data_IF_089298678165
#
_entry.id   IF_089298678165
#
_cell.length_a   1.000
_cell.length_b   1.000
_cell.length_c   1.000
_cell.angle_alpha   90.00
_cell.angle_beta   90.00
_cell.angle_gamma   90.00
#
_symmetry.space_group_name_H-M   'P 1'
#
loop_
_entity.id
_entity.type
_entity.pdbx_description
1 polymer ?
#
# COMPACT_ATOMS: atom_id res chain seq x y z
N UNK A 1 -24.25 27.38 24.71
CA UNK A 1 -23.55 26.11 24.41
C UNK A 1 -22.56 26.75 23.21
N UNK A 2 -21.15 26.37 23.58
CA UNK A 2 -20.53 27.09 22.48
C UNK A 2 -20.40 26.21 20.96
N UNK A 3 -20.63 27.02 19.75
CA UNK A 3 -20.27 25.93 18.83
C UNK A 3 -19.25 25.39 18.57
N UNK A 4 -19.62 24.38 18.15
CA UNK A 4 -18.59 22.39 17.71
C UNK A 4 -17.76 23.79 16.72
N UNK A 5 -16.05 23.19 17.37
CA UNK A 5 -15.06 23.69 16.59
C UNK A 5 -15.13 22.71 15.30
N UNK A 6 -15.22 23.79 13.90
CA UNK A 6 -15.05 22.75 13.05
C UNK A 6 -13.24 22.36 12.34
N UNK A 7 -13.35 20.89 12.07
CA UNK A 7 -11.44 20.27 11.87
C UNK A 7 -11.60 19.94 10.10
N UNK A 8 -10.97 20.37 9.45
CA UNK A 8 -10.68 20.16 7.93
C UNK A 8 -9.84 19.35 7.57
N UNK A 9 -10.18 17.67 7.03
CA UNK A 9 -8.78 17.28 7.33
C UNK A 9 -8.72 16.56 5.68
N UNK A 10 -8.23 16.57 5.23
CA UNK A 10 -7.42 15.56 4.25
C UNK A 10 -6.93 14.32 4.44
N UNK A 11 -7.41 13.16 3.96
CA UNK A 11 -6.84 11.79 4.33
C UNK A 11 -6.45 11.72 2.77
N UNK A 12 -5.78 10.62 2.56
CA UNK A 12 -4.68 10.23 1.33
C UNK A 12 -4.53 9.05 1.40
N UNK A 13 -4.83 8.36 0.14
CA UNK A 13 -4.54 6.60 0.02
C UNK A 13 -4.04 6.36 -1.33
N UNK A 14 -3.18 5.06 -1.38
CA UNK A 14 -2.54 4.87 -3.00
C UNK A 14 -2.78 3.02 -2.70
N UNK A 15 -3.77 2.98 -1.94
CA UNK A 15 -4.53 1.68 -2.01
C UNK A 15 -5.45 1.58 -0.97
N UNK A 16 -6.36 0.35 -1.13
CA UNK A 16 -7.25 -0.40 -0.20
C UNK A 16 -6.99 -0.80 1.17
N UNK A 17 -5.27 -0.77 1.26
CA UNK A 17 -5.13 -1.65 2.46
C UNK A 17 -4.62 -0.05 3.24
N UNK A 18 -4.10 0.82 2.76
CA UNK A 18 -3.87 2.14 2.96
C UNK A 18 -5.40 2.66 3.53
N UNK A 19 -6.22 2.69 2.69
CA UNK A 19 -7.47 3.34 3.54
C UNK A 19 -7.76 3.01 4.54
N UNK A 20 -7.76 1.40 4.97
CA UNK A 20 -8.01 0.66 5.97
C UNK A 20 -7.23 1.52 7.16
N UNK A 21 -5.85 1.38 7.12
CA UNK A 21 -5.09 2.07 7.68
C UNK A 21 -5.37 3.18 7.91
N UNK A 22 -5.41 4.03 7.33
CA UNK A 22 -5.82 5.77 7.67
C UNK A 22 -6.85 5.74 7.94
N UNK A 23 -7.83 5.28 8.39
CA UNK A 23 -9.01 4.68 8.92
C UNK A 23 -9.02 4.55 10.02
N UNK A 24 -8.04 3.63 10.39
CA UNK A 24 -7.81 3.10 12.38
C UNK A 24 -7.33 4.21 13.06
N UNK A 25 -6.21 5.32 11.90
CA UNK A 25 -5.57 6.27 12.33
C UNK A 25 -6.92 7.29 12.89
N UNK A 26 -7.83 7.55 11.56
CA UNK A 26 -8.73 8.47 11.74
C UNK A 26 -9.61 8.41 13.01
N UNK A 27 -10.29 6.84 13.19
CA UNK A 27 -10.70 6.39 14.57
C UNK A 27 -10.18 6.87 15.91
N UNK A 28 -8.85 6.56 15.59
CA UNK A 28 -8.28 6.53 17.22
C UNK A 28 -8.18 8.26 17.61
N UNK A 29 -7.45 8.74 16.23
CA UNK A 29 -7.55 10.63 17.12
C UNK A 29 -8.98 11.22 17.06
N UNK A 30 -9.76 10.88 16.84
CA UNK A 30 -11.27 11.16 16.91
C UNK A 30 -11.37 10.89 18.96
N UNK A 31 -11.15 9.66 18.65
CA UNK A 31 -11.19 9.03 20.24
C UNK A 31 -10.28 9.67 21.44
N UNK A 32 -9.50 10.05 20.69
CA UNK A 32 -8.22 11.42 21.65
C UNK A 32 -9.34 12.83 21.83
N UNK A 33 -9.55 12.93 20.83
CA UNK A 33 -10.38 14.15 20.80
C UNK A 33 -11.53 14.47 21.24
N UNK A 34 -12.49 13.38 21.50
CA UNK A 34 -13.62 13.53 21.82
C UNK A 34 -14.35 14.43 23.07
N UNK A 35 -13.08 15.01 23.95
CA UNK A 35 -13.55 15.91 24.87
C UNK A 35 -13.70 17.34 24.34
N UNK A 36 -12.89 17.65 22.97
CA UNK A 36 -12.55 18.69 22.38
C UNK A 36 -13.84 19.57 21.75
N UNK A 37 -15.09 19.30 21.62
CA UNK A 37 -16.45 19.60 20.61
C UNK A 37 -15.98 19.52 19.29
N UNK A 38 -15.50 19.20 18.64
CA UNK A 38 -15.30 19.29 17.24
C UNK A 38 -15.78 18.45 16.52
N UNK A 39 -16.50 19.12 15.39
CA UNK A 39 -17.20 18.52 14.45
C UNK A 39 -15.92 18.80 12.89
N UNK A 40 -15.81 17.32 12.04
CA UNK A 40 -14.99 16.49 11.27
C UNK A 40 -15.54 17.07 9.92
N UNK A 41 -14.39 17.58 8.82
CA UNK A 41 -14.94 17.63 7.75
C UNK A 41 -14.08 17.19 6.48
N UNK A 42 -14.14 15.81 6.49
CA UNK A 42 -12.90 15.00 5.72
C UNK A 42 -13.07 14.56 4.49
N UNK A 43 -12.39 14.85 3.49
CA UNK A 43 -11.78 14.70 2.21
C UNK A 43 -11.04 13.54 1.98
N UNK A 44 -11.57 12.67 1.15
CA UNK A 44 -10.46 11.14 0.79
C UNK A 44 -10.16 11.81 -0.72
N UNK A 45 -9.32 11.47 -0.82
CA UNK A 45 -7.76 11.45 -2.08
C UNK A 45 -7.58 10.59 -2.41
N UNK A 46 -7.76 9.93 -3.40
CA UNK A 46 -6.96 8.75 -3.99
C UNK A 46 -6.16 8.68 -5.19
N UNK A 47 -4.89 8.42 -4.97
CA UNK A 47 -4.01 8.93 -6.11
C UNK A 47 -2.53 8.00 -5.80
N UNK A 48 -1.93 7.76 -7.53
CA UNK A 48 -0.35 6.74 -7.32
C UNK A 48 -1.13 5.39 -7.07
N UNK A 49 -2.05 4.81 -7.50
CA UNK A 49 -2.41 3.45 -7.22
C UNK A 49 -1.60 2.54 -8.29
N UNK A 50 -1.04 2.96 -8.83
CA UNK A 50 0.14 2.17 -10.12
C UNK A 50 -0.15 1.17 -10.30
N UNK A 51 -1.09 0.81 -11.06
CA UNK A 51 -1.59 -0.27 -11.77
C UNK A 51 -1.64 -0.02 -13.07
N UNK A 52 -1.39 -1.83 -14.14
CA UNK A 52 -1.58 -1.44 -15.30
C UNK A 52 -2.61 -0.56 -15.68
N UNK A 53 -2.24 -0.52 -17.55
CA UNK A 53 -3.38 0.33 -18.00
C UNK A 53 -4.75 -0.35 -17.78
N UNK A 54 -5.86 0.42 -17.88
CA UNK A 54 -6.84 -0.35 -18.27
C UNK A 54 -7.44 -1.14 -16.41
N UNK A 55 -6.78 -1.03 -15.45
CA UNK A 55 -7.35 -1.43 -13.93
C UNK A 55 -7.52 -0.72 -13.29
N UNK A 56 -6.94 0.94 -13.17
CA UNK A 56 -6.96 1.96 -12.91
C UNK A 56 -8.29 2.45 -12.46
N UNK A 57 -9.09 2.36 -13.29
CA UNK A 57 -10.48 3.18 -13.18
C UNK A 57 -11.30 2.55 -12.11
N UNK A 58 -10.76 0.80 -12.34
CA UNK A 58 -11.85 -0.05 -11.24
C UNK A 58 -11.05 -0.24 -10.21
N UNK A 59 -10.05 0.13 -9.84
CA UNK A 59 -9.39 0.22 -8.65
C UNK A 59 -9.98 1.23 -7.71
N UNK A 60 -10.24 2.51 -8.41
CA UNK A 60 -10.23 4.08 -8.27
C UNK A 60 -11.74 3.33 -7.31
N UNK A 61 -12.41 3.14 -8.17
CA UNK A 61 -14.29 2.91 -8.18
C UNK A 61 -14.28 1.65 -6.78
N UNK A 62 -12.98 0.89 -6.62
CA UNK A 62 -13.69 0.30 -5.33
C UNK A 62 -13.05 0.97 -4.20
N UNK A 63 -11.78 1.49 -4.21
CA UNK A 63 -11.51 1.66 -2.97
C UNK A 63 -12.55 2.91 -2.57
N UNK A 64 -13.04 3.93 -3.58
CA UNK A 64 -14.52 4.83 -3.47
C UNK A 64 -15.16 3.80 -2.35
N UNK A 65 -15.98 2.69 -2.87
CA UNK A 65 -17.06 2.08 -2.58
C UNK A 65 -16.15 1.54 -1.39
N UNK A 66 -14.90 1.09 -0.52
CA UNK A 66 -14.83 0.64 0.36
C UNK A 66 -14.92 2.21 1.10
N UNK A 67 -14.70 3.04 1.05
CA UNK A 67 -14.36 4.29 1.58
C UNK A 67 -15.96 4.78 2.25
N UNK A 68 -16.92 4.52 1.14
CA UNK A 68 -18.28 5.59 1.67
C UNK A 68 -19.22 4.28 2.64
N UNK A 69 -18.22 2.75 2.77
CA UNK A 69 -19.22 1.98 3.03
C UNK A 69 -19.23 2.18 4.78
N UNK A 70 -17.77 2.56 4.88
CA UNK A 70 -17.16 2.61 6.68
C UNK A 70 -17.17 4.34 7.29
N UNK A 71 -17.18 5.24 6.39
CA UNK A 71 -17.06 6.72 6.78
C UNK A 71 -17.89 7.66 6.38
N UNK A 72 -18.41 8.69 6.89
CA UNK A 72 -18.94 9.89 6.27
C UNK A 72 -17.76 10.79 5.31
N UNK A 73 -18.10 11.01 4.44
CA UNK A 73 -16.83 12.10 3.38
C UNK A 73 -17.65 13.10 2.82
N UNK A 74 -17.05 14.13 2.97
CA UNK A 74 -17.14 15.83 2.63
C UNK A 74 -17.07 15.40 0.29
N UNK A 75 -15.99 15.08 0.70
CA UNK A 75 -15.83 14.49 -0.85
C UNK A 75 -15.22 13.37 -1.03
N UNK A 76 -14.85 12.55 -1.86
CA UNK A 76 -13.96 11.68 -2.24
C UNK A 76 -13.19 11.65 -3.89
N UNK A 77 -12.52 12.06 -3.86
CA UNK A 77 -11.87 12.39 -5.15
C UNK A 77 -10.60 11.24 -5.48
N UNK A 78 -10.34 11.10 -6.85
CA UNK A 78 -9.63 10.43 -7.41
C UNK A 78 -8.26 11.27 -8.15
N UNK A 79 -7.21 11.22 -8.17
CA UNK A 79 -6.83 12.14 -8.88
C UNK A 79 -5.65 11.09 -9.76
N UNK A 80 -6.27 11.27 -11.02
CA UNK A 80 -5.66 9.66 -12.15
C UNK A 80 -3.99 10.67 -12.42
N UNK A 81 -3.28 9.58 -13.16
CA UNK A 81 -1.73 9.85 -13.56
C UNK A 81 -1.98 10.77 -14.60
N UNK A 82 -2.92 10.87 -15.38
CA UNK A 82 -2.25 12.48 -16.41
C UNK A 82 -2.66 13.42 -15.91
N UNK A 83 -3.70 13.66 -14.90
CA UNK A 83 -3.42 14.67 -13.99
C UNK A 83 -2.54 14.64 -13.32
N UNK A 84 -1.51 13.79 -12.04
CA UNK A 84 -0.33 13.76 -12.01
C UNK A 84 0.44 14.77 -12.56
N UNK A 85 0.51 14.05 -13.86
CA UNK A 85 1.70 13.98 -15.26
C UNK A 85 1.56 15.62 -15.34
N UNK A 86 0.12 15.74 -15.61
CA UNK A 86 -0.01 17.31 -15.69
C UNK A 86 0.78 18.38 -14.92
N UNK A 87 0.60 18.08 -13.45
CA UNK A 87 0.89 18.99 -12.59
C UNK A 87 2.48 19.05 -13.09
N UNK A 88 2.81 17.81 -12.83
CA UNK A 88 4.53 17.52 -12.58
C UNK A 88 5.12 18.22 -13.96
N UNK A 89 4.71 18.72 -15.07
CA UNK A 89 5.36 19.12 -15.94
C UNK A 89 5.07 20.77 -16.29
N UNK A 90 4.02 20.95 -14.94
CA UNK A 90 3.90 22.05 -14.98
C UNK A 90 4.94 22.90 -13.61
N UNK A 91 5.65 22.10 -12.82
CA UNK A 91 6.61 22.64 -11.54
C UNK A 91 7.61 23.67 -12.20
N UNK A 92 7.74 23.19 -13.20
CA UNK A 92 9.15 24.54 -13.68
C UNK A 92 8.84 25.50 -14.53
N UNK A 93 7.51 25.41 -14.58
CA UNK A 93 6.83 26.37 -15.33
C UNK A 93 6.28 27.79 -15.13
N UNK A 94 5.17 27.28 -13.84
CA UNK A 94 3.69 27.71 -12.52
C UNK A 94 4.68 28.05 -11.93
N UNK A 95 3.91 29.07 -11.34
CA UNK A 95 4.03 29.42 -9.85
C UNK A 95 3.66 29.07 -8.66
N UNK A 96 3.89 28.64 -7.55
CA UNK A 96 3.37 27.91 -6.23
C UNK A 96 1.96 28.68 -6.50
N UNK A 97 1.01 29.18 -6.15
CA UNK A 97 -0.36 29.56 -6.62
C UNK A 97 -1.16 28.58 -7.45
N UNK A 98 -0.81 28.84 -8.79
CA UNK A 98 -1.11 28.40 -9.81
C UNK A 98 -1.32 26.67 -9.70
N UNK A 99 0.05 26.09 -9.30
CA UNK A 99 -0.08 25.01 -8.86
C UNK A 99 -0.73 24.48 -7.43
N UNK A 100 -0.91 25.13 -6.76
CA UNK A 100 -1.75 24.74 -5.69
C UNK A 100 -3.27 25.14 -5.83
N UNK A 101 -3.51 25.93 -6.59
CA UNK A 101 -4.78 26.14 -7.00
C UNK A 101 -5.62 25.31 -8.08
N UNK A 102 -4.58 24.84 -8.72
CA UNK A 102 -4.86 23.02 -9.24
C UNK A 102 -5.12 22.11 -8.75
N UNK A 103 -4.46 21.91 -7.32
CA UNK A 103 -4.27 20.82 -6.69
C UNK A 103 -5.54 21.20 -5.36
N UNK A 104 -6.03 22.31 -5.11
CA UNK A 104 -7.09 22.56 -4.37
C UNK A 104 -8.32 22.01 -5.06
N UNK A 105 -8.63 22.21 -6.24
CA UNK A 105 -10.08 22.03 -7.24
C UNK A 105 -9.81 20.44 -7.25
N UNK A 106 -9.14 19.59 -7.12
CA UNK A 106 -8.77 18.73 -7.65
C UNK A 106 -9.04 17.31 -6.70
N UNK A 107 -9.00 18.28 -5.01
CA UNK A 107 -8.81 17.75 -3.42
C UNK A 107 -10.34 18.36 -3.46
N UNK A 108 -11.13 19.46 -3.56
CA UNK A 108 -12.54 20.22 -3.23
C UNK A 108 -12.10 20.61 -1.84
N UNK A 109 -11.23 21.61 -1.59
CA UNK A 109 -11.01 22.35 -0.32
C UNK A 109 -9.53 23.06 -0.26
N UNK A 110 -9.52 24.49 -0.27
CA UNK A 110 -8.48 25.82 -0.72
C UNK A 110 -7.70 25.27 0.82
N UNK A 111 -7.92 24.85 2.13
CA UNK A 111 -7.29 24.78 3.45
C UNK A 111 -7.99 23.34 4.56
N UNK A 112 -6.88 22.98 4.85
CA UNK A 112 -7.28 21.83 5.79
C UNK A 112 -6.52 22.28 7.29
N UNK A 113 -6.90 21.83 7.84
CA UNK A 113 -6.29 21.41 9.52
C UNK A 113 -5.71 20.70 9.37
N UNK A 114 -5.55 19.30 9.09
CA UNK A 114 -5.06 18.33 9.13
C UNK A 114 -4.94 17.15 7.73
N UNK A 115 -3.34 16.90 7.36
CA UNK A 115 -3.11 16.28 6.43
C UNK A 115 -2.63 14.64 7.15
N UNK A 116 -2.91 13.71 6.15
CA UNK A 116 -2.63 12.15 6.73
C UNK A 116 -2.37 11.58 5.25
N UNK A 117 -1.30 10.90 5.81
CA UNK A 117 -0.51 10.39 4.79
C UNK A 117 0.34 9.02 4.87
N UNK A 118 0.71 8.26 3.75
CA UNK A 118 1.61 7.25 4.32
C UNK A 118 2.89 7.02 4.56
N UNK A 119 3.75 8.44 3.87
CA UNK A 119 4.78 9.13 4.07
C UNK A 119 4.79 10.69 2.94
N UNK A 120 6.46 11.17 3.28
CA UNK A 120 6.50 12.25 2.32
C UNK A 120 7.36 12.39 1.58
N UNK A 121 7.95 11.26 0.84
CA UNK A 121 9.17 11.58 -0.40
C UNK A 121 8.35 10.82 -1.57
N UNK A 122 7.64 10.55 -1.51
CA UNK A 122 6.88 10.18 -3.18
C UNK A 122 6.40 11.54 -3.70
N UNK A 123 6.22 11.86 -5.25
CA UNK A 123 6.03 12.66 -5.69
C UNK A 123 4.62 13.56 -5.07
N UNK A 124 3.49 12.42 -5.00
CA UNK A 124 1.94 12.84 -5.12
C UNK A 124 2.19 13.47 -3.88
N UNK A 125 2.99 12.26 -2.81
CA UNK A 125 2.54 12.92 -1.20
C UNK A 125 3.23 14.27 -0.88
N UNK A 126 4.75 14.57 -1.63
CA UNK A 126 5.57 16.06 -1.50
C UNK A 126 4.28 17.12 -2.30
N UNK A 127 3.53 16.77 -3.05
CA UNK A 127 2.74 18.08 -4.00
C UNK A 127 1.73 17.86 -2.71
N UNK A 128 0.76 17.34 -2.35
CA UNK A 128 -0.59 17.48 -1.23
C UNK A 128 0.41 18.10 0.04
N UNK A 129 1.34 17.81 0.68
CA UNK A 129 1.84 18.39 2.08
C UNK A 129 2.37 19.81 1.89
N UNK A 130 2.94 20.26 0.29
CA UNK A 130 3.08 21.97 0.22
C UNK A 130 2.20 21.74 -0.30
N UNK A 131 1.03 22.03 -0.88
CA UNK A 131 -0.17 22.23 -0.86
C UNK A 131 -0.79 22.85 0.35
N UNK A 132 -0.85 22.13 1.35
CA UNK A 132 -1.48 21.90 2.58
C UNK A 132 -0.45 22.41 3.46
N UNK A 133 0.82 23.48 3.67
CA UNK A 133 1.81 23.26 4.41
C UNK A 133 1.54 23.35 5.82
N UNK A 134 -0.07 24.79 5.80
CA UNK A 134 -0.23 24.71 7.20
C UNK A 134 -0.80 24.08 8.01
N UNK A 135 -0.99 22.87 7.37
CA UNK A 135 -2.42 21.49 8.34
C UNK A 135 -0.91 20.74 9.05
N UNK A 136 -1.28 20.41 9.97
CA UNK A 136 -0.79 19.20 11.06
C UNK A 136 -0.82 18.37 10.04
N UNK A 137 0.17 17.63 9.30
CA UNK A 137 1.17 16.85 8.97
C UNK A 137 1.14 15.62 9.91
N UNK A 138 -0.05 14.23 9.22
CA UNK A 138 0.08 13.38 10.44
C UNK A 138 0.52 12.18 9.51
N UNK A 139 1.69 11.11 9.91
CA UNK A 139 1.98 9.66 9.14
C UNK A 139 0.99 8.75 9.68
N UNK A 140 0.48 7.83 8.98
CA UNK A 140 -0.27 6.77 8.81
C UNK A 140 0.67 5.44 8.77
N UNK A 141 1.69 5.84 8.48
CA UNK A 141 1.93 4.95 7.72
C UNK A 141 1.76 4.06 6.84
N UNK A 142 2.83 2.70 6.12
CA UNK A 142 2.45 2.41 4.85
C UNK A 142 1.92 0.66 5.40
N UNK A 143 1.12 -0.18 4.17
CA UNK A 143 0.42 -1.25 4.28
C UNK A 143 -0.95 -1.04 5.71
N UNK A 144 0.09 -1.82 6.87
CA UNK A 144 -1.12 -2.13 8.03
C UNK A 144 -0.52 -0.82 9.42
N UNK A 145 -0.15 -0.08 9.24
CA UNK A 145 0.46 0.98 10.16
C UNK A 145 2.31 0.52 10.06
N UNK A 146 3.02 0.17 8.97
CA UNK A 146 4.21 0.14 9.25
C UNK A 146 5.08 1.22 8.46
N UNK A 147 6.19 1.63 9.64
CA UNK A 147 6.83 2.52 8.96
C UNK A 147 8.10 2.35 8.17
N UNK A 148 8.19 2.97 7.40
CA UNK A 148 8.64 2.64 6.11
C UNK A 148 9.66 4.40 5.68
N UNK A 149 11.27 3.83 5.54
CA UNK A 149 12.28 5.06 5.86
C UNK A 149 12.77 4.71 4.53
N UNK A 150 12.74 6.68 3.76
CA UNK A 150 12.81 6.41 2.49
C UNK A 150 14.50 6.15 1.88
N UNK A 151 15.33 5.30 2.91
CA UNK A 151 16.97 5.16 2.77
C UNK A 151 16.85 3.40 3.36
N UNK A 152 15.39 2.49 3.17
CA UNK A 152 15.48 0.97 3.43
C UNK A 152 15.99 0.43 1.96
N UNK A 153 17.84 0.35 1.90
CA UNK A 153 18.18 -0.31 0.78
C UNK A 153 17.86 -1.73 0.81
N UNK A 154 16.37 -2.19 1.97
CA UNK A 154 15.84 -3.61 1.10
C UNK A 154 14.37 -3.03 0.43
N UNK A 155 14.65 -2.23 -0.17
CA UNK A 155 13.13 -1.85 -1.06
C UNK A 155 13.58 -0.98 -1.93
N UNK A 156 14.73 0.16 -1.83
CA UNK A 156 14.82 0.84 -3.39
C UNK A 156 16.15 0.68 -3.17
N UNK A 157 16.22 0.30 -4.81
CA UNK A 157 17.76 -0.02 -5.32
C UNK A 157 18.44 1.20 -4.62
N UNK A 158 20.00 0.73 -4.38
CA UNK A 158 21.08 1.51 -4.17
C UNK A 158 21.13 2.95 -5.52
N UNK A 159 21.43 4.11 -5.01
CA UNK A 159 21.12 4.85 -6.38
C UNK A 159 22.61 4.71 -6.33
N UNK A 160 23.18 4.56 -8.14
CA UNK A 160 24.25 4.31 -8.74
C UNK A 160 24.06 5.93 -9.70
N UNK A 161 25.38 6.75 -9.25
CA UNK A 161 25.34 7.57 -9.61
C UNK A 161 25.67 7.61 -11.36
N UNK A 162 24.93 8.42 -12.30
CA UNK A 162 25.51 8.25 -13.51
C UNK A 162 26.74 8.96 -13.91
N UNK A 163 27.53 8.20 -14.68
CA UNK A 163 28.95 8.48 -14.69
C UNK A 163 29.08 9.99 -15.74
N UNK A 164 29.80 10.48 -15.18
CA UNK A 164 29.91 12.23 -15.15
C UNK A 164 30.41 12.44 -16.69
N UNK A 165 29.12 13.27 -17.41
CA UNK A 165 29.88 13.79 -18.83
C UNK A 165 30.05 15.31 -18.66
N UNK A 166 31.44 15.76 -18.64
CA UNK A 166 31.52 17.31 -18.76
C UNK A 166 30.25 18.12 -19.41
N UNK A 167 30.06 17.90 -20.26
CA UNK A 167 29.14 18.45 -21.31
C UNK A 167 27.88 18.81 -20.29
N UNK A 168 27.20 17.62 -19.81
CA UNK A 168 26.53 17.73 -19.50
C UNK A 168 25.97 18.28 -18.09
N UNK A 169 27.76 18.46 -17.07
CA UNK A 169 27.70 18.76 -15.90
C UNK A 169 27.56 20.95 -15.67
N UNK A 170 28.28 21.17 -16.89
CA UNK A 170 28.22 22.83 -17.47
C UNK A 170 26.48 23.46 -17.80
N UNK A 171 25.87 22.37 -18.55
CA UNK A 171 24.63 22.77 -18.77
C UNK A 171 23.42 22.66 -17.54
N UNK A 172 23.94 21.80 -17.07
CA UNK A 172 23.08 21.26 -15.43
C UNK A 172 23.39 22.68 -14.40
N UNK A 173 24.44 23.44 -14.23
CA UNK A 173 24.79 24.07 -13.82
C UNK A 173 24.25 25.54 -14.19
N UNK A 174 23.74 25.57 -15.24
CA UNK A 174 23.15 27.08 -15.63
C UNK A 174 22.02 26.97 -15.75
N UNK A 175 21.46 25.46 -15.84
CA UNK A 175 19.85 25.28 -15.37
C UNK A 175 19.81 25.17 -14.11
N UNK A 176 21.05 25.09 -13.08
CA UNK A 176 20.42 24.78 -11.60
C UNK A 176 20.22 26.71 -10.86
N UNK A 177 21.29 27.61 -11.89
CA UNK A 177 21.24 27.98 -11.68
C UNK A 177 19.57 29.70 -11.82
N UNK A 178 19.43 29.49 -12.94
CA UNK A 178 18.27 29.56 -13.73
C UNK A 178 16.68 29.15 -12.81
N UNK A 179 16.81 27.72 -12.42
CA UNK A 179 15.90 27.34 -11.75
C UNK A 179 15.89 28.14 -10.44
N UNK A 180 16.99 28.78 -9.91
CA UNK A 180 17.53 28.85 -8.26
C UNK A 180 16.48 30.10 -8.45
N UNK A 181 17.09 31.45 -9.54
CA UNK A 181 16.42 32.63 -10.13
C UNK A 181 14.63 32.68 -10.18
N UNK A 182 14.16 31.63 -10.70
CA UNK A 182 12.93 31.21 -11.17
C UNK A 182 11.83 30.96 -9.68
N UNK A 183 13.00 29.74 -8.88
CA UNK A 183 12.08 29.95 -7.44
C UNK A 183 12.02 30.84 -6.57
N UNK A 184 13.01 31.74 -6.81
CA UNK A 184 13.42 32.99 -6.02
C UNK A 184 12.22 34.09 -6.17
N UNK A 185 11.87 34.35 -7.50
CA UNK A 185 10.86 35.30 -8.12
C UNK A 185 9.59 34.17 -8.39
N UNK A 186 9.15 33.31 -7.76
CA UNK A 186 8.05 32.44 -7.50
C UNK A 186 7.61 31.84 -8.97
N UNK A 187 8.28 32.09 -10.05
CA UNK A 187 7.98 31.54 -11.22
C UNK A 187 7.83 30.12 -11.60
N UNK A 188 8.69 29.22 -10.81
CA UNK A 188 8.43 28.09 -10.41
C UNK A 188 8.04 27.23 -9.36
N UNK A 189 7.30 27.15 -9.07
CA UNK A 189 6.81 25.51 -7.70
C UNK A 189 8.08 24.40 -7.66
N UNK A 190 8.81 24.78 -6.16
CA UNK A 190 10.09 23.79 -5.47
C UNK A 190 9.16 23.04 -4.47
N UNK A 191 9.09 21.62 -4.46
CA UNK A 191 8.26 20.38 -3.56
C UNK A 191 9.42 20.15 -2.61
N UNK A 192 8.78 20.38 -1.57
CA UNK A 192 10.06 20.12 -0.54
C UNK A 192 9.78 19.04 0.62
N UNK A 193 10.53 18.41 0.89
CA UNK A 193 10.31 16.99 2.07
C UNK A 193 10.21 17.47 3.17
N UNK A 194 8.46 18.25 3.44
CA UNK A 194 8.23 18.25 4.58
C UNK A 194 8.60 17.36 5.93
N UNK A 195 8.56 16.99 7.11
CA UNK A 195 8.59 16.35 8.33
C UNK A 195 7.26 16.17 8.34
N UNK A 196 6.76 14.79 9.06
CA UNK A 196 5.64 14.56 9.56
C UNK A 196 5.63 15.59 11.58
N UNK A 197 4.23 15.87 11.72
CA UNK A 197 4.19 16.71 13.45
C UNK A 197 3.87 15.18 14.21
N UNK A 198 3.63 14.41 13.64
CA UNK A 198 2.81 13.17 14.72
C UNK A 198 3.29 11.99 13.53
N UNK A 199 3.43 10.54 13.77
CA UNK A 199 3.32 9.46 13.76
C UNK A 199 2.30 8.58 14.06
N UNK A 200 1.41 7.89 13.80
CA UNK A 200 0.66 6.70 14.20
C UNK A 200 0.54 5.87 13.65
N UNK A 201 1.70 4.59 14.10
CA UNK A 201 1.83 3.38 13.55
C UNK A 201 1.24 2.08 14.27
N UNK A 202 1.13 0.95 13.90
CA UNK A 202 0.71 -0.34 15.13
C UNK A 202 1.90 -0.84 15.13
N UNK A 203 3.21 -0.94 13.85
CA UNK A 203 4.41 -1.67 13.89
C UNK A 203 5.29 -0.74 13.12
N UNK A 204 5.73 0.16 14.37
CA UNK A 204 6.74 1.65 14.44
C UNK A 204 8.01 1.07 14.00
N UNK A 205 8.76 0.00 14.24
CA UNK A 205 9.66 -0.50 14.20
C UNK A 205 10.32 -2.00 13.62
N UNK A 206 8.84 -2.49 13.25
CA UNK A 206 9.26 -3.81 12.87
C UNK A 206 9.76 -4.40 11.65
N UNK A 207 10.48 -3.36 10.87
CA UNK A 207 11.77 -3.39 10.13
C UNK A 207 12.94 -2.87 10.33
N UNK A 208 13.36 -2.73 11.80
CA UNK A 208 14.48 -2.72 11.94
C UNK A 208 14.76 -0.56 11.59
N UNK A 209 13.36 0.40 11.80
CA UNK A 209 14.01 1.30 11.63
C UNK A 209 12.93 2.01 12.29
N UNK A 210 13.57 3.16 12.97
CA UNK A 210 12.23 3.84 14.14
C UNK A 210 11.91 5.29 13.14
N UNK A 211 10.39 5.80 13.96
CA UNK A 211 9.65 6.94 13.05
C UNK A 211 10.90 8.12 13.55
N UNK A 212 11.06 9.21 12.71
CA UNK A 212 11.88 10.18 13.22
C UNK A 212 11.49 11.49 13.34
N UNK A 213 10.57 10.89 13.68
CA UNK A 213 9.11 11.96 14.48
C UNK A 213 8.42 11.72 15.40
N UNK A 214 7.60 12.65 16.31
CA UNK A 214 6.87 11.87 17.56
C UNK A 214 5.71 10.93 17.35
N UNK A 215 5.79 9.38 17.58
CA UNK A 215 4.87 8.73 17.27
C UNK A 215 3.86 8.38 18.41
N UNK A 216 2.63 7.63 17.71
CA UNK A 216 2.19 7.16 18.75
C UNK A 216 1.65 5.31 18.33
N UNK A 217 2.09 4.44 18.93
CA UNK A 217 1.88 3.21 19.00
C UNK A 217 0.38 2.68 19.05
N UNK A 218 -0.51 2.26 18.10
CA UNK A 218 -2.08 2.09 18.10
C UNK A 218 -1.73 0.51 18.17
N UNK A 219 -3.05 0.18 19.04
CA UNK A 219 -3.31 -1.33 19.41
C UNK A 219 -3.98 -2.01 18.23
N UNK A 220 -3.11 -2.90 18.30
CA UNK A 220 -3.94 -3.98 17.30
C UNK A 220 -5.19 -4.40 17.11
N UNK A 221 -6.02 -4.29 18.11
CA UNK A 221 -7.58 -3.96 18.34
C UNK A 221 -8.06 -3.09 17.43
N UNK A 222 -7.22 -1.86 16.97
CA UNK A 222 -7.97 -0.94 16.50
C UNK A 222 -7.93 -0.81 14.55
N UNK A 223 -6.77 -1.75 14.29
CA UNK A 223 -7.03 -2.13 13.00
C UNK A 223 -8.25 -2.80 12.60
N UNK A 224 -7.83 -4.23 13.73
CA UNK A 224 -8.98 -5.23 13.59
C UNK A 224 -10.73 -4.85 13.46
N UNK A 225 -10.77 -3.86 14.29
CA UNK A 225 -12.16 -3.08 14.64
C UNK A 225 -12.22 -2.53 13.04
N UNK A 226 -11.13 -2.02 12.32
CA UNK A 226 -11.81 -0.95 11.26
C UNK A 226 -11.37 -1.86 10.20
N UNK A 227 -10.95 -3.13 10.16
CA UNK A 227 -11.31 -4.74 9.20
C UNK A 227 -13.04 -5.19 9.16
N UNK A 228 -13.22 -5.23 10.52
CA UNK A 228 -15.05 -5.62 11.01
C UNK A 228 -15.75 -4.76 10.43
N UNK A 229 -15.79 -3.55 10.08
CA UNK A 229 -16.33 -2.30 9.00
C UNK A 229 -16.47 -3.17 7.76
N UNK A 230 -15.65 -3.46 7.06
CA UNK A 230 -15.78 -3.84 6.11
C UNK A 230 -16.20 -5.27 5.47
N UNK A 231 -16.91 -6.43 6.60
CA UNK A 231 -17.65 -6.89 6.42
C UNK A 231 -18.69 -7.58 5.30
N UNK A 232 -19.01 -6.16 5.06
CA UNK A 232 -20.59 -6.09 4.15
C UNK A 232 -20.28 -5.87 2.03
N UNK A 233 -18.49 -6.10 2.55
CA UNK A 233 -17.82 -5.90 0.75
C UNK A 233 -18.11 -7.28 0.51
N UNK A 234 -18.42 -8.32 1.18
CA UNK A 234 -18.75 -9.71 0.54
C UNK A 234 -19.66 -10.04 0.46
N UNK A 235 -20.25 -11.08 -0.69
CA UNK A 235 -21.30 -11.45 -0.94
C UNK A 235 -21.82 -12.60 0.42
N UNK A 236 -22.49 -13.11 0.62
CA UNK A 236 -22.72 -14.05 1.94
C UNK A 236 -22.88 -15.12 1.27
N UNK A 237 -22.99 -15.55 0.07
CA UNK A 237 -23.65 -16.86 -0.56
C UNK A 237 -22.04 -17.31 -1.39
N UNK A 238 -21.61 -15.97 -2.01
CA UNK A 238 -19.89 -15.96 -2.09
C UNK A 238 -19.07 -16.84 -1.28
N UNK A 239 -19.24 -16.12 0.07
CA UNK A 239 -18.16 -16.43 1.18
C UNK A 239 -18.70 -18.22 1.35
N UNK A 240 -19.90 -18.36 1.56
CA UNK A 240 -20.71 -19.76 2.27
C UNK A 240 -19.72 -20.64 0.89
N UNK A 241 -20.30 -20.75 -0.76
CA UNK A 241 -19.85 -21.32 -2.08
C UNK A 241 -18.02 -21.54 -1.61
N UNK A 242 -17.43 -20.77 -1.32
CA UNK A 242 -15.60 -20.30 -1.04
C UNK A 242 -15.96 -21.65 -0.28
N UNK A 243 -15.95 -21.73 1.09
CA UNK A 243 -16.03 -22.29 2.15
C UNK A 243 -16.68 -23.74 1.33
N UNK A 244 -17.73 -24.00 1.02
CA UNK A 244 -17.93 -25.20 0.78
C UNK A 244 -16.74 -26.45 -0.30
N UNK A 245 -16.67 -25.13 -1.37
CA UNK A 245 -15.18 -25.68 -2.25
C UNK A 245 -13.68 -26.17 -1.44
N UNK A 246 -14.06 -25.50 -0.43
CA UNK A 246 -12.43 -25.60 0.32
C UNK A 246 -12.33 -26.55 1.32
N UNK A 247 -13.69 -26.70 1.99
CA UNK A 247 -13.79 -27.68 2.62
C UNK A 247 -13.52 -29.75 2.90
N UNK A 248 -12.64 -29.49 3.42
CA UNK A 248 -12.91 -30.80 3.62
C UNK A 248 -11.25 -31.14 2.87
N UNK A 249 -10.46 -30.49 2.07
CA UNK A 249 -9.22 -30.06 1.53
C UNK A 249 -8.42 -29.50 2.30
N UNK A 250 -6.98 -29.96 2.16
CA UNK A 250 -5.74 -29.22 2.46
C UNK A 250 -5.62 -27.86 1.27
N UNK A 251 -5.52 -26.68 2.12
CA UNK A 251 -5.46 -25.11 1.27
C UNK A 251 -4.32 -24.49 1.27
N UNK A 252 -3.56 -24.45 0.27
CA UNK A 252 -2.52 -23.90 0.01
C UNK A 252 -2.82 -22.50 -0.42
N UNK A 253 -2.34 -20.86 0.28
CA UNK A 253 -2.68 -19.91 0.19
C UNK A 253 -1.62 -19.33 -0.70
N UNK A 254 -1.47 -18.59 -1.73
CA UNK A 254 -0.61 -17.99 -2.77
C UNK A 254 -0.45 -16.34 -2.40
N UNK A 255 -0.07 -15.53 -1.91
CA UNK A 255 -0.13 -13.99 -1.87
C UNK A 255 0.75 -13.73 -2.58
N UNK A 256 1.11 -13.57 -3.96
CA UNK A 256 2.28 -13.11 -4.94
C UNK A 256 2.42 -11.83 -4.85
N UNK A 257 2.98 -11.35 -4.99
CA UNK A 257 3.77 -9.73 -5.91
C UNK A 257 3.49 -9.57 -6.68
N UNK A 258 3.89 -7.51 -7.60
CA UNK A 258 3.57 -7.25 -8.41
C UNK A 258 5.45 -7.28 -8.82
N UNK A 259 6.50 -7.73 -8.86
CA UNK A 259 7.51 -7.68 -8.95
C UNK A 259 8.05 -7.49 -10.74
N UNK A 260 7.36 -8.03 -11.44
CA UNK A 260 7.56 -7.70 -13.09
C UNK A 260 6.75 -6.17 -13.40
N UNK A 261 5.66 -5.80 -12.52
CA UNK A 261 5.31 -4.89 -12.75
C UNK A 261 6.23 -3.14 -12.13
N UNK A 262 6.74 -3.50 -11.01
CA UNK A 262 7.30 -2.82 -10.41
C UNK A 262 8.90 -2.65 -10.83
N UNK A 263 9.16 -3.80 -12.25
CA UNK A 263 10.16 -3.73 -12.99
C UNK A 263 11.86 -4.34 -12.31
N UNK A 264 11.59 -5.28 -11.46
CA UNK A 264 12.41 -6.05 -10.56
C UNK A 264 12.81 -6.96 -11.63
N UNK A 265 12.25 -7.65 -12.07
CA UNK A 265 12.30 -8.88 -13.12
C UNK A 265 11.69 -8.96 -14.19
N UNK A 266 11.45 -10.14 -15.39
CA UNK A 266 10.29 -10.11 -16.30
C UNK A 266 9.20 -10.87 -15.71
N UNK A 267 8.60 -10.76 -16.35
CA UNK A 267 6.70 -11.62 -16.04
C UNK A 267 7.17 -13.25 -16.30
N UNK A 268 7.88 -13.18 -17.45
CA UNK A 268 8.25 -14.90 -17.03
C UNK A 268 9.35 -15.29 -16.15
N UNK A 269 10.12 -14.54 -16.02
CA UNK A 269 10.75 -15.11 -14.50
C UNK A 269 10.27 -15.40 -13.49
N UNK A 270 9.20 -14.43 -13.00
CA UNK A 270 8.05 -14.43 -11.99
C UNK A 270 7.15 -15.24 -12.10
N UNK A 271 6.58 -15.87 -13.06
CA UNK A 271 5.81 -17.16 -13.12
C UNK A 271 6.53 -18.34 -12.82
N UNK A 272 7.77 -18.45 -13.79
CA UNK A 272 9.10 -19.29 -13.49
C UNK A 272 9.43 -19.57 -11.81
N UNK A 273 9.79 -18.17 -11.16
CA UNK A 273 9.84 -18.19 -9.97
C UNK A 273 8.86 -18.92 -8.63
N UNK A 274 7.89 -18.55 -8.89
CA UNK A 274 6.41 -18.90 -8.25
C UNK A 274 6.77 -20.40 -8.33
N UNK A 275 6.53 -21.40 -9.61
CA UNK A 275 6.35 -22.70 -10.20
C UNK A 275 7.43 -23.21 -9.44
N UNK A 276 8.72 -22.70 -9.50
CA UNK A 276 10.19 -23.15 -9.34
C UNK A 276 9.74 -23.41 -7.59
N UNK A 277 9.56 -22.67 -6.75
CA UNK A 277 9.05 -22.33 -5.06
C UNK A 277 8.05 -23.37 -4.70
N UNK A 278 7.13 -23.60 -5.56
CA UNK A 278 6.15 -24.60 -5.17
C UNK A 278 6.48 -25.82 -5.81
N UNK A 279 7.07 -26.35 -6.48
CA UNK A 279 8.12 -27.77 -6.52
C UNK A 279 8.41 -28.34 -5.62
N UNK A 280 9.17 -27.57 -5.21
CA UNK A 280 10.23 -27.52 -4.17
C UNK A 280 9.37 -27.60 -2.73
N UNK A 281 8.50 -28.02 -2.72
CA UNK A 281 7.65 -27.72 -1.15
C UNK A 281 6.07 -28.53 -1.06
N UNK A 282 6.53 -29.79 -1.88
CA UNK A 282 6.08 -31.46 -1.46
C UNK A 282 4.87 -31.15 -1.05
N UNK A 283 3.71 -30.82 -2.07
CA UNK A 283 2.86 -30.04 -2.10
C UNK A 283 1.91 -31.77 -1.89
N UNK A 284 0.46 -31.94 -1.53
CA UNK A 284 -0.24 -32.78 -0.79
C UNK A 284 -1.36 -32.79 -2.41
N UNK A 285 -1.37 -34.00 -3.21
CA UNK A 285 -1.85 -33.91 -4.62
C UNK A 285 -3.04 -33.60 -4.45
N UNK A 286 -4.20 -33.94 -3.50
CA UNK A 286 -5.75 -32.98 -3.01
C UNK A 286 -5.47 -31.48 -2.43
N UNK A 287 -4.10 -30.78 -2.16
CA UNK A 287 -4.43 -29.37 -2.11
C UNK A 287 -5.05 -28.30 -3.01
N UNK A 288 -5.92 -27.90 -2.69
CA UNK A 288 -6.28 -26.75 -3.38
C UNK A 288 -6.00 -25.41 -3.67
N UNK A 289 -5.21 -24.63 -4.19
CA UNK A 289 -4.08 -23.62 -4.17
C UNK A 289 -5.12 -22.41 -4.30
N UNK A 290 -5.20 -21.39 -3.52
CA UNK A 290 -5.73 -20.41 -3.66
C UNK A 290 -4.60 -18.95 -3.73
N UNK A 291 -5.07 -18.62 -5.12
CA UNK A 291 -4.06 -17.07 -5.16
C UNK A 291 -4.99 -15.85 -5.41
N UNK A 292 -4.45 -15.55 -4.25
CA UNK A 292 -4.64 -14.09 -4.21
C UNK A 292 -3.78 -13.23 -5.18
N UNK A 293 -3.87 -12.48 -6.27
CA UNK A 293 -2.86 -11.16 -6.69
C UNK A 293 -2.78 -10.32 -6.34
N UNK A 294 -1.96 -9.61 -6.03
CA UNK A 294 -1.43 -8.27 -5.70
C UNK A 294 -1.99 -7.39 -6.46
N UNK A 295 -2.56 -6.39 -6.09
CA UNK A 295 -3.93 -5.52 -6.71
C UNK A 295 -3.02 -4.32 -8.10
N UNK A 296 -1.56 -4.90 -8.18
CA UNK A 296 -1.44 -3.94 -9.40
C UNK A 296 -0.48 -5.22 -10.02
N UNK A 297 -0.50 -6.67 -10.38
CA UNK A 297 -0.61 -7.72 -11.24
C UNK A 297 -1.72 -7.12 -12.75
N UNK A 298 -0.90 -7.46 -13.74
CA UNK A 298 -1.67 -7.24 -14.76
C UNK A 298 -2.60 -8.94 -15.10
N UNK A 299 -3.60 -8.58 -15.76
CA UNK A 299 -4.77 -9.68 -15.85
C UNK A 299 -4.30 -10.96 -17.06
N UNK A 300 -3.15 -10.63 -17.51
CA UNK A 300 -2.73 -11.35 -18.16
C UNK A 300 -1.48 -12.23 -17.69
N UNK A 301 -0.68 -11.81 -16.71
CA UNK A 301 0.60 -12.29 -15.66
C UNK A 301 -0.88 -13.13 -14.90
N UNK A 302 -1.72 -12.81 -14.33
CA UNK A 302 -2.52 -13.71 -13.38
C UNK A 302 -3.30 -15.37 -14.19
N UNK A 303 -3.53 -15.24 -15.32
CA UNK A 303 -4.37 -16.16 -16.05
C UNK A 303 -3.26 -16.91 -16.61
N UNK A 304 -1.98 -16.32 -17.31
CA UNK A 304 -0.20 -17.05 -17.56
C UNK A 304 -0.17 -18.19 -15.84
N UNK A 305 -0.04 -17.52 -14.67
CA UNK A 305 0.48 -17.87 -13.45
C UNK A 305 -0.31 -19.06 -12.97
N UNK A 306 -1.72 -18.70 -13.35
CA UNK A 306 -3.07 -20.08 -13.25
C UNK A 306 -2.60 -21.13 -14.17
N UNK A 307 -2.41 -21.41 -15.36
CA UNK A 307 -2.39 -21.78 -16.31
C UNK A 307 -1.05 -22.64 -16.26
N UNK A 308 0.24 -21.87 -15.73
CA UNK A 308 1.45 -22.95 -15.54
C UNK A 308 1.46 -23.42 -14.61
N UNK A 309 0.46 -23.34 -13.02
CA UNK A 309 0.44 -23.85 -11.99
C UNK A 309 -0.42 -25.37 -11.77
N UNK A 310 -1.22 -25.66 -12.92
CA UNK A 310 -2.70 -26.08 -13.32
C UNK A 310 -2.39 -27.81 -13.40
N UNK A 311 -1.32 -28.16 -13.66
CA UNK A 311 -0.72 -29.52 -13.54
C UNK A 311 -0.42 -30.08 -11.90
N UNK A 312 0.18 -28.73 -11.38
CA UNK A 312 0.44 -28.90 -9.33
C UNK A 312 -0.39 -29.45 -8.64
N UNK A 313 -1.71 -28.81 -8.98
CA UNK A 313 -3.15 -28.44 -7.86
C UNK A 313 -4.09 -29.57 -8.61
N UNK A 314 -5.04 -29.98 -7.33
CA UNK A 314 -6.02 -30.37 -8.08
C UNK A 314 -7.29 -29.39 -8.32
N UNK A 315 -6.78 -28.21 -7.72
CA UNK A 315 -7.76 -27.55 -8.00
C UNK A 315 -7.26 -25.90 -8.01
N UNK A 316 -7.52 -24.42 -8.30
CA UNK A 316 -6.86 -23.16 -8.24
C UNK A 316 -7.82 -22.24 -8.46
N UNK A 317 -8.38 -22.29 -6.84
CA UNK A 317 -9.10 -20.55 -6.79
C UNK A 317 -8.50 -19.45 -7.35
N UNK A 318 -8.62 -18.56 -8.17
CA UNK A 318 -8.13 -17.71 -8.32
C UNK A 318 -8.64 -16.22 -8.15
N UNK A 319 -8.42 -15.00 -7.28
CA UNK A 319 -9.26 -14.11 -6.75
C UNK A 319 -9.07 -13.33 -7.69
N UNK A 320 -9.40 -13.52 -9.01
CA UNK A 320 -8.83 -11.97 -10.20
C UNK A 320 -10.26 -10.71 -10.40
N UNK A 321 -11.11 -11.31 -9.94
CA UNK A 321 -12.65 -10.13 -10.50
C UNK A 321 -12.19 -8.95 -9.55
N UNK A 322 -12.61 -7.88 -9.96
CA UNK A 322 -12.00 -6.31 -9.57
C UNK A 322 -12.42 -6.37 -8.20
N UNK A 323 -13.81 -7.21 -7.45
CA UNK A 323 -13.67 -6.96 -6.08
C UNK A 323 -13.26 -7.80 -5.09
N UNK A 324 -12.52 -8.66 -5.56
CA UNK A 324 -11.49 -9.42 -5.05
C UNK A 324 -10.10 -9.01 -5.20
N UNK A 325 -9.73 -8.99 -6.09
CA UNK A 325 -8.45 -8.12 -6.57
C UNK A 325 -8.20 -7.07 -6.04
N UNK A 326 -9.01 -6.30 -5.45
CA UNK A 326 -8.51 -5.06 -4.97
C UNK A 326 -9.09 -5.12 -3.29
N UNK A 327 -9.31 -6.31 -3.02
CA UNK A 327 -10.09 -6.43 -1.42
C UNK A 327 -8.81 -6.76 -0.85
N UNK A 328 -8.32 -6.12 0.40
CA UNK A 328 -7.34 -6.15 1.53
C UNK A 328 -7.37 -7.47 1.63
N UNK A 329 -6.64 -8.63 1.36
CA UNK A 329 -6.71 -10.14 1.55
C UNK A 329 -7.20 -9.84 3.24
N UNK A 330 -6.96 -10.13 4.16
CA UNK A 330 -7.51 -9.87 5.67
C UNK A 330 -8.79 -9.86 5.88
N UNK A 331 -9.76 -8.97 4.83
CA UNK A 331 -10.95 -9.24 5.29
C UNK A 331 -11.57 -10.05 4.49
N UNK A 332 -11.06 -10.42 3.35
CA UNK A 332 -12.02 -12.12 2.65
C UNK A 332 -11.20 -12.82 4.01
N UNK A 333 -9.79 -12.70 4.07
CA UNK A 333 -9.59 -14.00 5.61
C UNK A 333 -10.15 -14.42 6.76
N UNK A 334 -10.51 -13.04 7.37
CA UNK A 334 -11.01 -13.11 8.43
C UNK A 334 -12.69 -13.51 8.46
N UNK A 335 -12.91 -13.31 6.83
CA UNK A 335 -14.93 -14.05 6.95
C UNK A 335 -14.46 -16.04 6.41
N UNK A 336 -13.74 -16.36 5.50
CA UNK A 336 -13.54 -17.34 4.83
C UNK A 336 -12.97 -18.46 5.83
N UNK A 337 -11.86 -17.84 6.27
CA UNK A 337 -10.73 -19.02 6.39
C UNK A 337 -10.50 -18.56 8.55
N UNK A 338 -11.50 -17.68 9.71
CA UNK A 338 -11.59 -17.37 10.44
C UNK A 338 -13.00 -18.42 10.92
N UNK A 339 -12.50 -18.93 12.17
CA UNK A 339 -14.31 -19.26 12.99
C UNK A 339 -14.25 -18.30 14.31
N UNK A 340 -15.52 -18.56 14.33
CA UNK A 340 -16.11 -17.60 15.29
C UNK A 340 -15.37 -17.43 16.69
N UNK A 341 -14.97 -18.47 16.96
CA UNK A 341 -13.52 -18.37 18.46
C UNK A 341 -12.35 -17.87 17.71
N UNK A 342 -11.91 -17.38 16.98
CA UNK A 342 -10.95 -16.90 16.11
C UNK A 342 -9.86 -18.01 15.53
N UNK A 343 -9.88 -19.02 15.75
CA UNK A 343 -9.16 -20.67 14.81
C UNK A 343 -9.17 -20.21 13.60
N UNK A 344 -8.27 -20.95 12.91
CA UNK A 344 -8.04 -21.20 11.99
C UNK A 344 -8.51 -22.08 10.89
N UNK A 345 -9.76 -22.03 10.56
CA UNK A 345 -10.55 -23.17 9.40
C UNK A 345 -9.26 -23.88 9.10
N UNK A 346 -9.19 -25.39 8.57
CA UNK A 346 -8.62 -26.15 7.58
C UNK A 346 -7.11 -26.47 8.17
N UNK A 347 -6.44 -27.20 7.23
CA UNK A 347 -5.02 -27.06 7.47
C UNK A 347 -4.75 -26.38 6.46
N UNK A 348 -4.50 -24.81 6.41
CA UNK A 348 -4.05 -23.51 5.96
C UNK A 348 -2.69 -23.76 5.99
N UNK A 349 -1.92 -23.42 4.84
CA UNK A 349 -0.29 -22.94 4.30
C UNK A 349 -0.28 -21.32 3.90
N UNK A 350 0.20 -20.90 4.09
CA UNK A 350 -0.10 -19.36 3.31
C UNK A 350 1.31 -19.06 2.88
N UNK A 351 1.98 -19.08 1.66
CA UNK A 351 2.91 -18.32 0.84
C UNK A 351 3.07 -17.10 0.47
N UNK A 352 3.64 -16.54 1.35
CA UNK A 352 3.70 -14.72 0.89
C UNK A 352 5.00 -14.17 0.35
N UNK A 353 4.89 -13.26 -0.73
CA UNK A 353 5.91 -12.55 -1.30
C UNK A 353 6.02 -11.30 -0.72
N UNK A 354 4.95 -10.69 0.03
CA UNK A 354 4.80 -9.07 0.51
C UNK A 354 4.85 -9.25 1.79
N UNK A 355 4.53 -8.02 2.57
CA UNK A 355 4.60 -7.62 4.01
C UNK A 355 2.87 -8.10 4.41
N UNK A 356 2.47 -8.65 3.22
CA UNK A 356 0.92 -9.69 4.02
C UNK A 356 1.19 -10.38 4.73
N UNK A 357 2.22 -11.18 5.14
CA UNK A 357 2.74 -11.78 6.08
C UNK A 357 2.59 -11.59 7.68
N UNK A 358 2.73 -10.13 7.43
CA UNK A 358 2.64 -9.15 9.29
C UNK A 358 1.15 -8.89 9.42
N UNK A 359 0.09 -8.45 8.71
CA UNK A 359 -1.19 -8.43 8.38
C UNK A 359 -1.94 -9.89 9.28
N UNK A 360 -1.46 -11.01 8.79
CA UNK A 360 -2.09 -12.34 8.94
C UNK A 360 -1.46 -12.43 10.55
N UNK A 361 -0.13 -11.96 10.51
CA UNK A 361 0.18 -12.81 12.00
C UNK A 361 -0.21 -11.86 13.07
N UNK A 362 -0.37 -10.60 12.73
CA UNK A 362 -0.43 -10.07 13.63
C UNK A 362 -2.00 -9.59 13.81
N UNK A 363 -2.93 -10.22 12.74
CA UNK A 363 -4.46 -9.80 13.27
C UNK A 363 -4.99 -11.05 13.31
N UNK A 364 -4.37 -12.32 12.74
CA UNK A 364 -5.00 -13.82 13.02
C UNK A 364 -3.98 -14.81 13.87
N UNK A 365 -3.10 -14.53 13.83
CA UNK A 365 -1.95 -15.38 14.30
C UNK A 365 -1.60 -16.67 13.60
N UNK A 366 -1.25 -15.78 12.24
CA UNK A 366 -1.16 -17.12 10.95
C UNK A 366 0.26 -16.97 10.55
N UNK A 367 1.12 -17.90 11.21
CA UNK A 367 2.51 -18.57 10.31
C UNK A 367 2.21 -18.14 8.89
N UNK A 368 3.00 -17.83 8.16
CA UNK A 368 3.62 -17.77 6.81
C UNK A 368 4.56 -17.70 6.32
N UNK A 369 4.89 -18.38 5.45
CA UNK A 369 6.28 -19.00 4.32
C UNK A 369 6.77 -17.65 3.32
N UNK A 370 7.88 -17.15 4.10
CA UNK A 370 7.95 -16.20 3.41
C UNK A 370 8.96 -15.78 1.85
N UNK A 371 8.50 -15.31 0.80
CA UNK A 371 10.04 -15.12 -0.01
C UNK A 371 10.46 -16.59 -0.47
N UNK A 372 11.01 -16.23 -1.84
CA UNK A 372 11.15 -17.21 -3.03
C UNK A 372 12.87 -17.66 -2.03
N UNK A 373 13.22 -16.94 -1.16
CA UNK A 373 14.55 -17.96 -0.71
C UNK A 373 15.77 -17.51 -2.08
N UNK A 374 17.13 -17.78 -1.34
CA UNK A 374 18.25 -17.32 -1.87
C UNK A 374 18.51 -17.55 -3.49
N UNK A 375 18.06 -19.19 -3.46
CA UNK A 375 18.71 -19.84 -4.87
C UNK A 375 17.76 -18.68 -5.79
N UNK A 376 16.39 -19.26 -5.54
CA UNK A 376 15.41 -18.77 -6.34
C UNK A 376 15.97 -17.05 -7.28
N UNK A 377 15.77 -16.40 -5.60
CA UNK A 377 16.09 -14.99 -6.03
C UNK A 377 17.46 -14.19 -6.70
N UNK A 378 17.98 -15.01 -6.40
CA UNK A 378 19.90 -14.57 -7.13
C UNK A 378 19.77 -15.39 -8.55
N UNK A 379 18.69 -16.12 -8.89
CA UNK A 379 18.21 -16.01 -10.33
C UNK A 379 17.28 -15.64 -11.48
N UNK A 380 16.32 -14.95 -10.63
CA UNK A 380 15.00 -14.13 -11.40
C UNK A 380 15.03 -12.73 -11.26
N UNK A 381 15.81 -12.17 -10.11
CA UNK A 381 15.85 -10.93 -9.91
C UNK A 381 16.88 -10.32 -10.98
N UNK A 382 16.47 -8.93 -11.32
CA UNK A 382 17.91 -8.43 -12.14
C UNK A 382 18.63 -8.14 -10.94
N UNK A 383 19.91 -7.85 -11.02
CA UNK A 383 21.62 -7.86 -10.48
C UNK A 383 21.02 -6.38 -9.54
N UNK A 384 20.67 -5.15 -9.84
CA UNK A 384 19.90 -4.26 -9.05
C UNK A 384 19.29 -4.22 -7.92
N UNK A 385 18.03 -5.34 -8.03
CA UNK A 385 17.23 -5.45 -6.97
C UNK A 385 17.95 -6.81 -6.08
N UNK A 386 18.28 -8.01 -6.60
CA UNK A 386 18.71 -8.93 -5.99
C UNK A 386 19.01 -8.87 -4.70
N UNK A 387 19.71 -8.07 -4.46
CA UNK A 387 20.50 -7.64 -2.63
C UNK A 387 19.45 -7.06 -1.91
N UNK A 388 18.70 -6.25 -2.14
CA UNK A 388 17.46 -5.95 -1.65
C UNK A 388 16.36 -6.71 -0.99
N UNK A 389 16.42 -7.42 -2.08
CA UNK A 389 15.28 -8.58 -1.85
C UNK A 389 15.71 -9.50 -1.13
N UNK A 390 16.74 -10.25 -1.28
CA UNK A 390 17.02 -10.96 -0.10
C UNK A 390 17.40 -10.42 1.33
N UNK A 391 17.68 -9.34 1.13
CA UNK A 391 17.23 -8.39 2.75
C UNK A 391 16.04 -8.03 3.11
N UNK A 392 15.04 -8.04 2.23
CA UNK A 392 13.72 -7.79 2.06
C UNK A 392 13.06 -8.92 3.07
N UNK A 393 13.34 -9.95 2.19
CA UNK A 393 12.77 -11.51 2.88
C UNK A 393 13.32 -11.35 4.24
N UNK A 394 14.32 -11.80 4.27
CA UNK A 394 15.52 -11.56 5.51
C UNK A 394 14.17 -10.93 7.02
N UNK A 395 14.15 -9.69 6.74
CA UNK A 395 13.48 -8.77 7.33
C UNK A 395 11.76 -8.89 7.96
N UNK A 396 11.44 -9.55 6.95
CA UNK A 396 9.87 -10.14 7.09
C UNK A 396 10.48 -11.47 7.74
N UNK A 397 10.57 -12.22 7.34
CA UNK A 397 10.90 -13.24 8.44
C UNK A 397 11.49 -13.36 9.76
N UNK A 398 12.48 -12.19 10.02
CA UNK A 398 12.54 -11.69 11.32
C UNK A 398 11.48 -11.17 12.38
N UNK A 399 10.84 -9.99 11.38
CA UNK A 399 9.12 -9.32 11.60
C UNK A 399 8.70 -10.19 12.55
N UNK A 400 8.34 -11.54 11.39
CA UNK A 400 7.53 -12.84 11.94
C UNK A 400 7.67 -13.10 13.27
N UNK A 401 9.04 -13.44 13.58
CA UNK A 401 9.40 -14.38 14.66
C UNK A 401 8.91 -13.26 16.01
N UNK A 402 9.50 -11.66 15.67
CA UNK A 402 8.91 -10.66 16.49
C UNK A 402 7.68 -10.77 17.29
N UNK A 403 6.76 -11.16 16.47
CA UNK A 403 5.21 -11.00 16.24
C UNK A 403 4.42 -12.52 16.94
N UNK A 404 5.70 -13.41 17.00
CA UNK A 404 5.88 -14.56 17.86
C UNK A 404 5.60 -14.67 19.12
N UNK A 405 6.13 -13.73 19.59
CA UNK A 405 6.35 -13.22 21.50
C UNK A 405 5.48 -12.02 21.43
#
# INVERSE_FOLDING_TARGET
MTNPKLVKRIITCQGSIQLVTALSVLSYRQKEQHKLNIEYQDYLIIYDLSTPPGQIDKFAEFVKKMAQLVHKWEVINHINPEQIDAISNKLDSCSPRKIYDMVHKLVGTKSADEIYLCRNWQFGNQLLINTYKSAEKICYGDSIGIYFSSNNNGFFPAYTPPKLNFVSYTKNKIKAVISKVKEKLQLKTSLKTINFDIGYFVLPDILGELPPMKYITLDKSKLLETFKNFKGLLDVNYIQQFQENIDNFPVLILLNSNFSEASRMSEEDEIAGYRQFLLNRHIEPNTILVIKPHPRDSNIKIKMLQSKLADLFSDILVLSEPHLLFLPFEILFAQVFIESDMSVRNNIKVLTFSSACLSLKLLFNVTCIVGFGDHITTNIFYEDYMLGRLKHEQYLRAAMKILEN
#
